data_IF_030936315642
#
_entry.id   IF_030936315642
#
_cell.length_a   1.000
_cell.length_b   1.000
_cell.length_c   1.000
_cell.angle_alpha   90.00
_cell.angle_beta   90.00
_cell.angle_gamma   90.00
#
_symmetry.space_group_name_H-M   'P 1'
#
loop_
_entity.id
_entity.type
_entity.pdbx_description
1 polymer ?
#
# COMPACT_ATOMS: atom_id res chain seq x y z
N UNK A 1 9.96 -1.94 4.02
CA UNK A 1 10.61 -0.31 3.95
C UNK A 1 10.10 0.54 5.18
N UNK A 2 11.40 1.45 5.29
CA UNK A 2 10.92 2.77 6.42
C UNK A 2 9.61 3.21 5.95
N UNK A 3 9.34 3.70 7.24
CA UNK A 3 7.94 4.45 7.72
C UNK A 3 7.77 5.83 6.22
N UNK A 4 8.91 7.12 6.39
CA UNK A 4 9.10 7.76 4.96
C UNK A 4 9.02 7.48 3.88
N UNK A 5 9.38 6.42 3.56
CA UNK A 5 9.50 5.82 2.14
C UNK A 5 8.33 5.80 1.76
N UNK A 6 7.15 4.75 2.67
CA UNK A 6 6.20 4.29 2.21
C UNK A 6 5.02 5.36 2.41
N UNK A 7 5.43 6.11 3.29
CA UNK A 7 4.42 7.81 3.17
C UNK A 7 4.86 8.58 1.84
N UNK A 8 6.07 8.70 0.99
CA UNK A 8 6.49 9.30 0.23
C UNK A 8 5.72 8.78 -1.24
N UNK A 9 6.09 7.31 -1.33
CA UNK A 9 5.42 6.47 -2.65
C UNK A 9 4.20 6.32 -2.43
N UNK A 10 3.16 6.29 -1.37
CA UNK A 10 1.64 6.29 -1.02
C UNK A 10 1.23 7.84 -1.33
N UNK A 11 1.83 8.80 -1.02
CA UNK A 11 1.23 9.83 -1.20
C UNK A 11 1.71 10.71 -2.84
N UNK A 12 2.55 9.86 -3.53
CA UNK A 12 2.51 9.97 -4.73
C UNK A 12 3.99 11.04 -5.14
N UNK A 13 4.55 11.67 -3.75
CA UNK A 13 6.08 12.36 -4.00
C UNK A 13 7.11 11.23 -4.54
N UNK A 14 7.15 10.30 -3.97
CA UNK A 14 7.94 9.72 -4.81
C UNK A 14 7.43 8.00 -5.66
N UNK A 15 7.86 8.10 -6.87
CA UNK A 15 7.74 6.98 -7.62
C UNK A 15 8.00 6.16 -7.09
N UNK A 16 7.43 4.68 -7.13
CA UNK A 16 7.94 3.09 -6.73
C UNK A 16 8.85 2.85 -7.90
N UNK A 17 9.66 1.71 -7.83
CA UNK A 17 10.22 1.16 -8.68
C UNK A 17 9.28 0.18 -9.34
N UNK A 18 7.97 -0.28 -8.91
CA UNK A 18 7.83 -1.36 -9.38
C UNK A 18 5.92 -1.18 -8.98
N UNK A 19 4.65 -1.72 -9.29
CA UNK A 19 3.54 -2.07 -8.62
C UNK A 19 3.57 -2.98 -7.31
N UNK A 20 4.78 -3.32 -7.52
CA UNK A 20 5.05 -4.36 -5.97
C UNK A 20 5.37 -3.74 -5.29
N UNK A 21 6.22 -2.47 -5.27
CA UNK A 21 6.72 -1.63 -4.36
C UNK A 21 5.66 -0.65 -3.70
N UNK A 22 4.95 -0.20 -4.32
CA UNK A 22 4.05 0.52 -4.51
C UNK A 22 2.62 0.03 -3.18
N UNK A 23 2.33 -1.44 -3.61
CA UNK A 23 1.42 -2.48 -2.84
C UNK A 23 2.33 -2.75 -1.43
N UNK A 24 3.10 -3.01 -1.52
CA UNK A 24 4.31 -2.72 -0.61
C UNK A 24 4.26 -2.09 0.30
N UNK A 25 4.46 -0.63 0.02
CA UNK A 25 4.36 0.76 0.75
C UNK A 25 3.07 0.82 1.23
N UNK A 26 1.85 0.36 0.55
CA UNK A 26 0.21 0.71 1.64
C UNK A 26 0.33 -0.49 2.53
N UNK A 27 0.48 -2.05 2.31
CA UNK A 27 1.28 -2.64 3.03
C UNK A 27 1.62 -2.33 4.51
N UNK A 28 2.59 -1.76 4.44
CA UNK A 28 3.28 -1.06 5.34
C UNK A 28 2.76 -0.23 6.11
N UNK A 29 1.81 0.93 5.69
CA UNK A 29 1.57 1.78 6.31
C UNK A 29 0.17 1.25 7.25
N UNK A 30 -0.45 0.34 6.90
CA UNK A 30 -1.23 -0.40 7.52
C UNK A 30 -0.64 -1.48 8.74
N UNK A 31 0.90 -2.07 8.55
CA UNK A 31 1.45 -2.98 9.61
C UNK A 31 1.86 -2.13 10.62
N UNK A 32 2.11 -0.77 10.59
CA UNK A 32 3.07 -0.40 11.46
C UNK A 32 1.87 1.01 12.08
N UNK A 33 0.38 0.53 11.70
CA UNK A 33 -0.67 1.63 12.14
C UNK A 33 -0.62 3.19 11.77
N UNK A 34 0.57 3.69 11.07
CA UNK A 34 -0.06 4.88 10.19
C UNK A 34 -0.81 5.27 9.53
N UNK A 35 -1.51 4.07 8.93
CA UNK A 35 -2.69 4.96 8.06
C UNK A 35 -3.54 5.26 8.51
N UNK A 36 -3.44 4.71 10.26
CA UNK A 36 -4.99 5.98 10.97
C UNK A 36 -4.36 6.38 11.75
N UNK A 37 -3.18 6.85 11.87
CA UNK A 37 -2.28 8.21 12.38
C UNK A 37 -2.85 9.39 11.21
N UNK A 38 -1.92 9.18 10.27
CA UNK A 38 -1.93 9.93 9.03
C UNK A 38 -3.28 11.04 8.37
N UNK A 39 -3.52 12.14 8.13
CA UNK A 39 -4.25 12.70 7.39
C UNK A 39 -4.88 11.36 6.50
N UNK A 40 -6.70 11.84 6.56
CA UNK A 40 -7.45 10.94 6.02
C UNK A 40 -7.10 10.06 4.75
N UNK A 41 -6.74 10.57 3.40
CA UNK A 41 -6.40 10.09 2.96
C UNK A 41 -5.14 8.70 2.81
N UNK A 42 -4.39 8.68 3.92
CA UNK A 42 -3.95 7.27 3.87
C UNK A 42 -4.98 6.27 4.36
N UNK A 43 -5.43 6.22 4.89
CA UNK A 43 -6.72 5.45 5.71
C UNK A 43 -7.33 4.96 5.02
N UNK A 44 -7.93 6.00 3.85
CA UNK A 44 -8.76 5.75 2.58
C UNK A 44 -8.44 4.47 1.86
N UNK A 45 -6.97 5.28 1.18
CA UNK A 45 -6.43 4.40 0.17
C UNK A 45 -6.33 3.27 0.94
N UNK A 46 -5.78 2.87 1.91
CA UNK A 46 -5.22 1.76 2.59
C UNK A 46 -6.79 0.55 3.10
N UNK A 47 -7.83 1.43 3.45
CA UNK A 47 -9.03 0.86 3.44
C UNK A 47 -9.78 0.46 1.96
N UNK A 48 -9.18 0.74 0.99
CA UNK A 48 -9.80 -0.15 0.07
C UNK A 48 -8.91 -1.46 -0.72
N UNK A 49 -7.79 -1.14 -0.39
CA UNK A 49 -6.91 -2.25 -0.51
C UNK A 49 -7.00 -3.52 -0.05
N UNK A 50 -7.50 -3.12 1.32
CA UNK A 50 -8.27 -3.94 2.67
C UNK A 50 -9.01 -4.85 2.01
N UNK A 51 -10.21 -3.69 1.77
CA UNK A 51 -11.72 -4.38 1.20
C UNK A 51 -11.89 -5.08 -0.03
N UNK A 52 -10.82 -4.79 -1.24
CA UNK A 52 -9.99 -5.90 -2.34
C UNK A 52 -9.85 -6.89 -1.98
N UNK A 53 -9.44 -7.32 -1.28
CA UNK A 53 -9.04 -8.30 -0.42
C UNK A 53 -7.20 -8.32 -1.03
N UNK A 54 -6.41 -7.41 -1.05
CA UNK A 54 -5.26 -7.55 -1.92
C UNK A 54 -4.55 -7.75 -0.86
N UNK A 55 -4.93 -7.13 0.22
CA UNK A 55 -3.86 -6.68 1.75
C UNK A 55 -4.87 -7.23 3.19
N UNK A 56 -3.88 -8.25 3.70
CA UNK A 56 -4.96 -8.14 5.67
C UNK A 56 -5.12 -7.09 6.15
N UNK A 57 -5.61 -7.13 7.06
CA UNK A 57 -5.36 -6.04 8.20
C UNK A 57 -4.53 -5.82 8.80
N UNK A 58 -3.41 -7.32 8.90
CA UNK A 58 -2.26 -6.75 9.12
C UNK A 58 -1.13 -6.42 8.49
N UNK A 59 -1.39 -5.84 7.22
CA UNK A 59 -0.75 -5.57 6.44
C UNK A 59 0.01 -6.73 5.68
N UNK A 60 -0.42 -7.75 5.79
CA UNK A 60 0.11 -9.25 4.45
C UNK A 60 -0.16 -8.82 3.06
N UNK A 61 0.39 -8.98 2.35
CA UNK A 61 -0.12 -8.63 0.82
C UNK A 61 -0.28 -10.33 0.57
N UNK A 62 -1.67 -10.73 -0.12
CA UNK A 62 -2.49 -11.28 0.06
C UNK A 62 -2.62 -12.10 -1.74
N UNK A 63 -2.35 -11.34 -2.45
CA UNK A 63 -2.21 -11.96 -3.74
C UNK A 63 -0.65 -11.99 -4.24
N UNK A 64 -0.51 -12.54 -5.32
CA UNK A 64 0.65 -13.38 -6.24
C UNK A 64 1.02 -11.87 -7.21
N UNK A 65 2.86 -11.56 -7.42
CA UNK A 65 3.03 -10.87 -8.75
C UNK A 65 2.67 -10.43 -9.69
N UNK A 66 2.16 -11.66 -10.10
CA UNK A 66 1.18 -11.47 -11.57
C UNK A 66 -0.28 -10.53 -11.96
N UNK A 67 -0.37 -10.82 -10.44
CA UNK A 67 -1.68 -10.14 -10.07
C UNK A 67 -1.51 -8.53 -9.73
N UNK A 68 -0.66 -8.60 -9.20
CA UNK A 68 -0.05 -7.09 -8.68
C UNK A 68 0.11 -6.44 -10.25
N UNK A 69 0.92 -6.62 -11.12
CA UNK A 69 1.56 -6.19 -11.75
C UNK A 69 0.15 -6.02 -13.17
N UNK A 70 -0.73 -6.71 -12.70
CA UNK A 70 -2.11 -7.08 -13.78
C UNK A 70 -3.09 -5.86 -13.41
N UNK A 71 -3.26 -5.52 -12.21
CA UNK A 71 -3.92 -4.30 -11.15
C UNK A 71 -3.32 -2.98 -11.67
N UNK A 72 -2.56 -2.84 -11.95
CA UNK A 72 -1.59 -1.41 -12.16
C UNK A 72 -1.60 -1.49 -13.84
N UNK A 73 -1.68 -1.61 -14.56
CA UNK A 73 -1.13 -1.99 -16.18
C UNK A 73 -2.74 -1.50 -16.88
N UNK A 74 -4.06 -2.13 -16.06
CA UNK A 74 -5.04 -1.28 -16.47
C UNK A 74 -5.75 -0.27 -16.65
#
# INVERSE_FOLDING_TARGET
MKDYDAVMIVEGVQEPESPVEYLEAIAHLIKTGMAWALQGFFGRSCAQYIEAGYISKDGEVLIDEETIWNLFDA
#
